data_IF_759171611973
#
_entry.id   IF_759171611973
#
_cell.length_a   1.000
_cell.length_b   1.000
_cell.length_c   1.000
_cell.angle_alpha   90.00
_cell.angle_beta   90.00
_cell.angle_gamma   90.00
#
_symmetry.space_group_name_H-M   'P 1'
#
loop_
_entity.id
_entity.type
_entity.pdbx_description
1 polymer ?
#
# COMPACT_ATOMS: atom_id res chain seq x y z
N UNK A 1 14.62 11.96 -10.64
CA UNK A 1 13.50 13.56 -10.75
C UNK A 1 14.06 14.69 -11.43
N UNK A 2 12.94 15.10 -12.52
CA UNK A 2 13.07 16.30 -12.96
C UNK A 2 12.17 17.10 -12.66
N UNK A 3 12.13 18.02 -11.96
CA UNK A 3 11.59 19.17 -11.08
C UNK A 3 11.64 20.49 -12.57
N UNK A 4 10.50 20.91 -13.11
CA UNK A 4 10.62 22.33 -13.92
C UNK A 4 9.58 23.41 -13.88
N UNK A 5 9.81 24.43 -13.48
CA UNK A 5 9.31 25.80 -13.38
C UNK A 5 8.08 26.24 -15.11
N UNK A 6 7.14 26.03 -15.25
CA UNK A 6 6.27 26.75 -16.63
C UNK A 6 5.54 27.99 -15.88
N UNK A 7 5.61 28.98 -16.90
CA UNK A 7 4.72 30.27 -17.15
C UNK A 7 3.88 30.47 -18.34
N UNK A 8 2.42 30.75 -18.15
CA UNK A 8 1.70 30.95 -19.09
C UNK A 8 0.31 31.70 -18.79
N UNK A 9 -0.05 32.58 -19.87
CA UNK A 9 -1.08 33.57 -20.05
C UNK A 9 -2.73 33.10 -18.73
N UNK A 10 -3.08 31.52 -19.44
CA UNK A 10 -3.47 30.77 -18.75
C UNK A 10 -3.53 29.56 -18.42
N UNK A 11 -4.25 28.82 -17.37
CA UNK A 11 -4.35 27.04 -17.29
C UNK A 11 -3.80 26.07 -18.41
N UNK A 12 -4.96 26.57 -19.05
CA UNK A 12 -4.83 25.26 -20.01
C UNK A 12 -3.46 25.14 -20.95
N UNK A 13 -3.01 26.48 -21.38
CA UNK A 13 -1.62 26.42 -21.78
C UNK A 13 -0.45 26.06 -21.07
N UNK A 14 -0.73 26.62 -19.72
CA UNK A 14 0.73 26.29 -18.68
C UNK A 14 0.44 24.31 -18.75
N UNK A 15 -0.83 23.98 -18.45
CA UNK A 15 -0.75 22.64 -18.94
C UNK A 15 -0.21 21.92 -19.81
N UNK A 16 -0.96 22.35 -21.09
CA UNK A 16 0.18 22.09 -22.32
C UNK A 16 1.61 21.62 -22.39
N UNK A 17 1.79 22.56 -22.01
CA UNK A 17 3.83 23.30 -22.08
C UNK A 17 4.12 21.60 -21.00
N UNK A 18 3.43 21.57 -19.74
CA UNK A 18 4.00 20.95 -19.00
C UNK A 18 3.80 19.53 -19.73
N UNK A 19 2.85 19.16 -20.32
CA UNK A 19 2.68 17.65 -21.24
C UNK A 19 3.23 17.57 -22.21
N UNK A 20 3.97 18.48 -23.02
CA UNK A 20 4.87 18.62 -24.00
C UNK A 20 6.41 18.95 -23.18
N UNK A 21 6.83 19.02 -22.43
CA UNK A 21 8.23 19.21 -22.47
C UNK A 21 8.44 18.42 -21.13
N UNK A 22 7.25 17.41 -20.18
CA UNK A 22 7.94 16.17 -19.67
C UNK A 22 7.20 15.12 -19.93
N UNK A 23 5.95 14.85 -20.35
CA UNK A 23 5.03 13.84 -20.76
C UNK A 23 3.47 13.55 -19.90
N UNK A 24 3.00 12.86 -20.61
CA UNK A 24 1.74 12.52 -19.75
C UNK A 24 1.77 12.32 -18.34
N UNK A 25 2.95 11.42 -17.55
CA UNK A 25 3.18 11.29 -16.21
C UNK A 25 3.51 12.54 -15.78
N UNK A 26 3.57 13.71 -15.79
CA UNK A 26 4.24 14.54 -15.23
C UNK A 26 3.06 15.12 -14.18
N UNK A 27 3.29 15.18 -12.76
CA UNK A 27 2.72 15.82 -11.94
C UNK A 27 2.87 16.91 -11.66
N UNK A 28 1.90 17.62 -11.17
CA UNK A 28 2.29 19.50 -11.04
C UNK A 28 2.08 19.52 -9.50
N UNK A 29 2.92 20.26 -8.57
CA UNK A 29 3.64 20.30 -7.67
C UNK A 29 3.30 21.61 -6.95
N UNK A 30 2.77 22.68 -7.41
CA UNK A 30 2.11 23.93 -7.18
C UNK A 30 1.96 25.06 -8.26
N UNK A 31 0.43 25.51 -8.36
CA UNK A 31 0.35 26.52 -9.17
C UNK A 31 -0.05 27.66 -8.63
N UNK A 32 0.53 28.89 -9.02
CA UNK A 32 0.33 30.16 -8.35
C UNK A 32 0.06 31.76 -9.32
N UNK A 33 -0.51 32.50 -9.67
CA UNK A 33 -1.05 33.67 -10.10
C UNK A 33 -0.13 34.54 -9.90
N UNK A 34 1.07 35.00 -10.48
CA UNK A 34 2.26 35.77 -10.47
C UNK A 34 1.50 36.88 -11.40
N UNK A 35 1.36 38.31 -10.95
CA UNK A 35 1.56 39.72 -11.25
C UNK A 35 2.93 40.24 -11.64
N UNK A 36 3.43 40.17 -12.91
CA UNK A 36 4.25 40.53 -13.72
C UNK A 36 4.54 42.20 -13.50
N UNK A 37 5.82 42.81 -13.19
CA UNK A 37 5.57 44.13 -14.09
C UNK A 37 5.63 44.77 -15.12
N UNK A 38 4.70 45.53 -15.79
CA UNK A 38 4.57 45.96 -17.40
C UNK A 38 5.85 46.44 -17.33
N UNK A 39 6.88 46.21 -18.46
CA UNK A 39 8.05 47.05 -19.04
C UNK A 39 7.90 48.09 -19.53
N UNK A 40 6.38 48.40 -19.59
CA UNK A 40 6.37 50.33 -19.76
C UNK A 40 5.15 51.08 -19.00
N UNK A 41 5.68 51.91 -18.46
CA UNK A 41 4.83 52.84 -17.12
C UNK A 41 3.19 53.07 -17.71
N UNK A 42 2.37 52.78 -16.98
CA UNK A 42 0.97 53.03 -17.63
C UNK A 42 0.63 51.93 -17.87
N UNK A 43 0.98 51.02 -18.18
CA UNK A 43 0.22 49.23 -18.10
C UNK A 43 -0.23 48.65 -17.41
N UNK A 44 -1.44 48.16 -17.27
CA UNK A 44 -1.61 47.16 -15.92
C UNK A 44 -1.26 46.00 -15.83
N UNK A 45 -0.39 45.22 -14.45
CA UNK A 45 0.20 44.35 -14.83
C UNK A 45 -0.57 43.37 -15.02
N UNK A 46 0.33 42.38 -15.49
CA UNK A 46 -0.35 41.21 -16.61
C UNK A 46 0.09 40.29 -15.55
N UNK A 47 -0.99 39.26 -15.24
CA UNK A 47 -0.85 38.22 -14.67
C UNK A 47 -0.71 36.91 -14.95
N UNK A 48 0.07 36.38 -15.03
CA UNK A 48 0.92 35.03 -15.27
C UNK A 48 0.12 33.69 -14.51
N UNK A 49 0.03 32.45 -14.69
CA UNK A 49 -0.15 31.33 -14.21
C UNK A 49 1.54 30.55 -14.24
N UNK A 50 2.34 30.29 -12.88
CA UNK A 50 3.30 29.93 -12.94
C UNK A 50 3.03 28.55 -12.20
N UNK A 51 3.28 27.24 -13.09
CA UNK A 51 2.78 25.63 -12.85
C UNK A 51 4.44 24.76 -12.48
N UNK A 52 4.50 24.78 -11.63
CA UNK A 52 5.95 23.35 -11.14
C UNK A 52 5.35 22.05 -11.22
N UNK A 53 5.66 21.34 -12.30
CA UNK A 53 5.91 20.04 -12.58
C UNK A 53 6.72 19.72 -12.15
N UNK A 54 6.82 18.05 -11.94
CA UNK A 54 8.06 17.05 -11.59
C UNK A 54 7.54 15.71 -12.46
N UNK A 55 8.78 15.18 -12.98
CA UNK A 55 8.54 13.36 -13.55
C UNK A 55 9.80 13.08 -13.13
N UNK A 56 9.50 11.50 -13.02
CA UNK A 56 10.59 10.68 -12.61
C UNK A 56 10.81 9.87 -14.14
N UNK A 57 11.70 9.86 -14.76
CA UNK A 57 12.56 9.34 -15.91
C UNK A 57 12.76 7.87 -15.94
N UNK A 58 13.31 7.20 -14.23
CA UNK A 58 13.83 5.74 -14.02
C UNK A 58 13.21 4.82 -14.56
N UNK A 59 11.66 5.02 -14.78
CA UNK A 59 11.33 3.38 -15.01
C UNK A 59 11.18 3.40 -16.90
N UNK A 60 12.48 2.64 -17.40
CA UNK A 60 12.43 2.03 -18.59
C UNK A 60 12.64 0.51 -17.54
N UNK A 61 11.70 -0.59 -18.30
CA UNK A 61 11.57 -1.87 -18.49
C UNK A 61 12.78 -2.25 -18.35
N UNK A 62 13.27 -3.05 -16.89
CA UNK A 62 14.47 -4.02 -16.97
C UNK A 62 14.04 -5.36 -17.34
N UNK A 63 14.77 -5.43 -18.54
CA UNK A 63 15.32 -6.68 -19.40
C UNK A 63 16.09 -7.45 -18.39
N UNK A 64 16.03 -8.45 -18.01
CA UNK A 64 16.74 -8.99 -16.27
C UNK A 64 18.44 -9.66 -17.50
N UNK A 65 19.44 -9.84 -16.15
CA UNK A 65 20.53 -10.35 -16.19
C UNK A 65 20.83 -10.36 -15.39
N UNK A 66 20.89 -11.61 -14.34
CA UNK A 66 21.78 -12.23 -13.44
C UNK A 66 23.39 -11.57 -13.44
N UNK A 67 23.91 -11.26 -12.24
CA UNK A 67 25.19 -11.40 -12.54
C UNK A 67 26.05 -10.11 -11.20
N UNK A 68 26.43 -10.83 -10.29
CA UNK A 68 27.57 -10.93 -9.91
C UNK A 68 27.21 -9.47 -8.48
N UNK A 69 27.47 -9.86 -7.41
CA UNK A 69 27.75 -8.95 -5.83
C UNK A 69 28.92 -7.98 -6.36
N UNK A 70 28.37 -6.75 -5.79
CA UNK A 70 29.27 -5.60 -4.74
C UNK A 70 30.02 -5.74 -3.56
N UNK A 71 31.07 -5.68 -3.78
CA UNK A 71 31.53 -5.13 -2.18
C UNK A 71 31.46 -4.35 -1.81
N UNK A 72 31.98 -4.42 -0.37
CA UNK A 72 31.21 -3.55 0.44
C UNK A 72 32.11 -2.02 0.38
N UNK A 73 31.14 -1.18 0.12
CA UNK A 73 32.03 0.83 -0.02
C UNK A 73 31.34 1.17 1.31
N UNK A 74 32.29 1.74 2.01
CA UNK A 74 32.02 2.65 2.57
C UNK A 74 31.30 3.69 2.77
N UNK A 75 30.46 3.39 3.25
CA UNK A 75 29.29 5.09 3.69
C UNK A 75 29.82 5.84 4.33
N UNK A 76 30.31 6.91 2.83
CA UNK A 76 30.68 8.36 3.74
C UNK A 76 29.37 9.09 4.06
N UNK A 77 29.51 9.32 5.62
CA UNK A 77 28.34 9.89 6.28
C UNK A 77 28.18 11.08 5.80
N UNK A 78 27.19 11.70 4.80
CA UNK A 78 27.19 13.07 4.59
C UNK A 78 26.48 13.76 5.65
N UNK A 79 27.61 14.81 6.33
CA UNK A 79 27.20 15.63 7.35
C UNK A 79 25.70 16.63 6.67
N UNK A 80 24.79 16.61 7.18
CA UNK A 80 23.13 17.38 7.32
C UNK A 80 23.89 18.52 6.50
N UNK A 81 23.09 19.66 5.76
CA UNK A 81 23.32 21.19 5.37
C UNK A 81 22.62 21.64 6.41
N UNK A 82 23.40 22.54 7.08
CA UNK A 82 22.21 23.68 7.85
C UNK A 82 20.59 23.32 8.09
N UNK A 83 20.24 23.68 6.54
CA UNK A 83 19.28 23.56 6.64
C UNK A 83 17.99 22.44 6.76
N UNK A 84 18.42 21.49 6.13
CA UNK A 84 17.59 20.08 6.26
C UNK A 84 17.73 19.65 7.56
N UNK A 85 17.90 20.17 8.60
CA UNK A 85 17.80 19.67 10.01
C UNK A 85 16.50 19.97 10.90
N UNK A 86 15.74 20.70 10.64
CA UNK A 86 14.82 20.43 11.37
C UNK A 86 13.86 19.85 10.32
N UNK A 87 13.15 19.66 9.32
CA UNK A 87 12.42 18.74 8.46
C UNK A 87 13.04 17.60 8.77
N UNK A 88 14.19 17.34 8.04
CA UNK A 88 15.02 15.79 8.84
C UNK A 88 14.39 15.26 9.70
N UNK A 89 14.82 16.16 11.00
CA UNK A 89 14.16 15.90 12.52
C UNK A 89 12.99 15.65 12.56
N UNK A 90 11.94 16.38 12.00
CA UNK A 90 10.54 15.99 12.19
C UNK A 90 10.13 14.95 11.40
N UNK A 91 10.68 14.37 10.07
CA UNK A 91 10.09 13.33 9.20
C UNK A 91 10.75 11.95 10.29
N UNK A 92 12.17 12.01 10.90
CA UNK A 92 12.72 11.28 11.54
C UNK A 92 11.87 10.67 12.62
N UNK A 93 11.15 11.74 13.68
CA UNK A 93 10.65 11.66 14.79
C UNK A 93 8.89 11.03 14.22
N UNK A 94 8.59 11.38 13.11
CA UNK A 94 7.57 10.68 13.24
C UNK A 94 7.57 8.88 12.91
N UNK A 95 8.82 8.34 12.84
CA UNK A 95 8.97 7.14 12.91
C UNK A 95 9.43 6.45 11.59
N UNK A 96 9.10 7.21 10.84
CA UNK A 96 9.88 6.71 8.96
C UNK A 96 10.85 5.93 8.72
N UNK A 97 11.50 5.48 7.69
CA UNK A 97 12.80 4.29 7.66
C UNK A 97 13.66 5.78 7.57
N UNK A 98 14.66 5.47 7.96
CA UNK A 98 15.73 6.23 7.72
C UNK A 98 15.82 7.01 6.00
N UNK A 99 16.36 5.52 5.91
CA UNK A 99 16.55 5.92 4.25
C UNK A 99 15.03 6.43 3.57
N UNK A 100 14.22 5.67 3.81
CA UNK A 100 13.08 6.72 2.69
C UNK A 100 13.40 7.95 3.08
N UNK A 101 13.30 9.18 4.14
CA UNK A 101 13.78 10.08 4.44
C UNK A 101 14.85 10.80 3.80
N UNK A 102 15.84 9.98 4.12
CA UNK A 102 17.53 10.77 3.43
C UNK A 102 17.06 10.70 1.86
N UNK A 103 16.08 9.93 1.32
CA UNK A 103 16.22 9.61 -0.21
C UNK A 103 14.90 11.17 -0.60
N UNK A 104 14.02 11.04 0.54
CA UNK A 104 13.01 12.75 0.06
C UNK A 104 14.29 13.98 0.39
N UNK A 105 14.80 13.90 1.46
CA UNK A 105 15.41 15.18 1.58
C UNK A 105 16.78 15.59 0.37
N UNK A 106 17.18 14.43 0.00
CA UNK A 106 18.36 14.45 -0.95
C UNK A 106 17.83 15.21 -2.45
N UNK A 107 16.63 15.08 -2.47
CA UNK A 107 15.25 15.57 -3.71
C UNK A 107 14.55 17.11 -3.21
N UNK A 108 14.85 17.25 -2.13
CA UNK A 108 14.41 18.84 -1.88
C UNK A 108 14.84 19.97 -2.15
N UNK A 109 16.31 20.23 -2.08
CA UNK A 109 17.11 21.14 -2.92
C UNK A 109 16.44 21.51 -4.13
N UNK A 110 15.84 20.95 -4.91
CA UNK A 110 15.55 20.70 -6.31
C UNK A 110 14.46 22.07 -6.49
N UNK A 111 13.21 20.97 -5.14
CA UNK A 111 12.15 21.80 -4.97
C UNK A 111 11.71 23.17 -4.33
N UNK A 112 12.97 23.34 -3.68
CA UNK A 112 13.13 24.48 -2.90
C UNK A 112 13.37 25.58 -3.78
N UNK A 113 14.38 25.23 -5.05
CA UNK A 113 14.81 25.98 -6.01
C UNK A 113 14.00 26.70 -6.82
N UNK A 114 13.06 25.76 -7.12
CA UNK A 114 12.16 25.73 -8.42
C UNK A 114 10.58 26.48 -7.75
N UNK A 115 10.21 26.27 -6.29
CA UNK A 115 8.90 26.88 -5.56
C UNK A 115 8.93 28.33 -5.40
N UNK A 116 10.34 28.29 -4.22
CA UNK A 116 10.33 29.38 -2.99
C UNK A 116 9.21 29.84 -2.60
N UNK A 117 9.67 30.66 -1.72
CA UNK A 117 8.41 31.52 -0.79
C UNK A 117 7.82 30.52 -0.21
N UNK A 118 6.13 31.73 -0.14
CA UNK A 118 4.72 31.29 0.21
C UNK A 118 4.37 29.73 -0.03
N UNK A 119 4.89 29.47 -1.54
CA UNK A 119 4.11 27.95 -2.27
C UNK A 119 5.11 27.12 -2.36
N UNK A 120 6.27 27.00 -1.08
CA UNK A 120 7.06 26.01 -0.70
C UNK A 120 5.86 24.84 -0.02
N UNK A 121 5.69 25.00 1.04
CA UNK A 121 5.08 24.41 1.50
C UNK A 121 3.62 23.86 1.12
N UNK A 122 3.01 24.08 -0.21
CA UNK A 122 2.03 23.06 -0.53
C UNK A 122 2.65 22.10 -1.41
N UNK A 123 4.18 22.71 -2.47
CA UNK A 123 4.70 22.03 -3.00
C UNK A 123 5.10 20.68 -2.30
N UNK A 124 5.84 20.84 -1.32
CA UNK A 124 6.01 19.60 -0.77
C UNK A 124 5.03 19.06 0.15
N UNK A 125 4.12 19.57 0.52
CA UNK A 125 2.99 18.43 0.46
C UNK A 125 2.68 17.62 -0.82
N UNK A 126 2.39 18.14 -1.89
CA UNK A 126 2.44 17.71 -3.03
C UNK A 126 3.18 16.72 -3.41
N UNK A 127 4.53 16.79 -2.96
CA UNK A 127 5.52 16.23 -3.08
C UNK A 127 6.18 15.29 -2.37
N UNK A 128 5.54 15.13 -1.24
CA UNK A 128 5.56 14.10 -0.43
C UNK A 128 4.42 12.85 -0.94
N UNK A 129 3.25 13.70 -1.32
CA UNK A 129 1.92 12.64 -1.74
C UNK A 129 2.48 11.74 -2.72
N UNK A 130 2.83 12.34 -3.69
CA UNK A 130 3.44 11.78 -4.75
C UNK A 130 4.58 10.79 -4.76
N UNK A 131 5.41 10.85 -3.73
CA UNK A 131 6.74 10.29 -3.46
C UNK A 131 6.30 9.24 -2.67
N UNK A 132 5.47 8.97 -1.52
CA UNK A 132 3.95 7.87 -0.84
C UNK A 132 3.78 7.24 -2.21
N UNK A 133 2.88 7.46 -3.02
CA UNK A 133 2.41 7.29 -4.19
C UNK A 133 3.50 6.27 -4.94
N UNK A 134 4.49 6.85 -5.33
CA UNK A 134 5.34 6.10 -6.17
C UNK A 134 5.71 5.25 -5.54
N UNK A 135 5.84 5.18 -4.06
CA UNK A 135 6.71 4.04 -3.05
C UNK A 135 6.02 2.83 -3.00
N UNK A 136 4.76 2.76 -3.44
CA UNK A 136 3.21 2.12 -3.14
C UNK A 136 3.46 1.20 -3.98
N UNK A 137 2.90 -0.44 -3.74
CA UNK A 137 2.27 -1.54 -4.80
C UNK A 137 0.80 -1.49 -4.08
N UNK A 138 0.33 -1.56 -4.95
CA UNK A 138 -1.36 -2.39 -4.83
C UNK A 138 -1.56 -3.15 -5.59
N UNK A 139 -2.57 -4.25 -4.92
CA UNK A 139 -3.54 -4.97 -6.06
C UNK A 139 -4.47 -4.35 -6.77
N UNK A 140 -4.53 -4.34 -7.82
CA UNK A 140 -5.87 -4.59 -8.81
C UNK A 140 -7.60 -4.90 -7.98
N UNK A 141 -8.11 -4.55 -9.08
CA UNK A 141 -9.41 -5.40 -8.74
C UNK A 141 -9.45 -7.35 -8.80
N UNK A 142 -10.09 -7.84 -8.19
CA UNK A 142 -9.47 -8.97 -9.00
C UNK A 142 -10.01 -9.30 -10.31
N UNK A 143 -9.17 -10.34 -11.08
CA UNK A 143 -9.43 -10.46 -12.46
C UNK A 143 -10.26 -11.94 -12.74
N UNK A 144 -11.20 -12.22 -14.16
CA UNK A 144 -11.33 -12.86 -14.34
C UNK A 144 -10.29 -14.28 -14.02
N UNK A 145 -11.56 -15.32 -13.80
CA UNK A 145 -10.70 -16.88 -13.41
C UNK A 145 -10.48 -17.35 -12.02
N UNK A 146 -10.54 -18.67 -11.86
CA UNK A 146 -10.79 -19.33 -10.74
C UNK A 146 -9.75 -18.55 -9.49
N UNK A 147 -9.86 -18.24 -8.53
CA UNK A 147 -9.02 -17.50 -7.51
C UNK A 147 -9.23 -18.52 -6.16
N UNK A 148 -7.76 -18.85 -5.60
CA UNK A 148 -8.00 -19.57 -4.01
C UNK A 148 -7.16 -18.59 -3.33
N UNK A 149 -8.07 -17.81 -2.46
CA UNK A 149 -7.45 -17.19 -1.42
C UNK A 149 -7.09 -17.65 0.22
N UNK A 150 -6.12 -17.85 0.91
CA UNK A 150 -5.73 -18.12 1.94
C UNK A 150 -5.21 -17.00 2.54
N UNK A 151 -5.84 -16.66 3.88
CA UNK A 151 -5.81 -15.54 4.31
C UNK A 151 -5.21 -15.86 6.21
N UNK A 152 -3.78 -15.57 6.12
CA UNK A 152 -2.78 -15.77 6.90
C UNK A 152 -2.72 -14.89 7.87
N UNK A 153 -2.04 -14.96 9.06
CA UNK A 153 -1.54 -14.21 9.69
C UNK A 153 -1.91 -14.31 11.16
N UNK A 154 -1.39 -13.30 12.07
CA UNK A 154 -0.89 -13.45 13.77
C UNK A 154 -2.49 -13.73 14.53
N UNK A 155 -2.38 -14.49 15.88
CA UNK A 155 -3.98 -14.17 16.35
C UNK A 155 -4.68 -13.32 16.56
N UNK A 156 -5.96 -12.90 16.48
CA UNK A 156 -6.51 -11.21 16.45
C UNK A 156 -6.04 -10.24 15.71
N UNK A 157 -5.58 -10.72 14.66
CA UNK A 157 -5.80 -10.05 13.44
C UNK A 157 -7.14 -9.74 12.23
N UNK A 158 -7.64 -10.77 12.92
CA UNK A 158 -9.16 -10.25 12.33
C UNK A 158 -9.20 -11.23 10.76
N UNK A 159 -8.89 -12.23 10.53
CA UNK A 159 -9.07 -13.50 9.54
C UNK A 159 -10.35 -13.73 9.45
N UNK A 160 -10.69 -14.14 10.03
CA UNK A 160 -12.41 -14.64 10.08
C UNK A 160 -13.43 -13.77 9.70
N UNK A 161 -13.12 -12.77 10.64
CA UNK A 161 -13.81 -11.33 9.96
C UNK A 161 -13.56 -10.59 8.56
N UNK A 162 -12.40 -10.62 8.78
CA UNK A 162 -12.02 -10.35 6.91
C UNK A 162 -12.24 -11.04 5.92
N UNK A 163 -12.41 -12.17 6.04
CA UNK A 163 -12.68 -13.39 5.06
C UNK A 163 -14.37 -13.43 4.87
N UNK A 164 -15.33 -13.28 5.99
CA UNK A 164 -16.46 -12.71 5.66
C UNK A 164 -16.91 -11.66 5.35
N UNK A 165 -16.21 -10.24 5.29
CA UNK A 165 -16.59 -9.00 5.06
C UNK A 165 -16.11 -9.92 3.28
N UNK A 166 -15.06 -10.15 2.88
CA UNK A 166 -14.60 -10.05 0.94
C UNK A 166 -15.25 -11.49 0.48
N UNK A 167 -16.59 -12.11 1.13
CA UNK A 167 -16.71 -12.96 1.01
C UNK A 167 -18.25 -12.01 0.63
N UNK A 168 -18.84 -11.30 1.61
CA UNK A 168 -19.69 -10.46 1.02
C UNK A 168 -19.46 -9.71 0.32
N UNK A 169 -18.97 -9.54 0.20
CA UNK A 169 -18.55 -7.76 -1.17
C UNK A 169 -18.57 -8.67 -2.00
N UNK A 170 -17.65 -9.81 -2.87
CA UNK A 170 -17.38 -10.74 -3.74
C UNK A 170 -18.82 -11.20 -4.20
N UNK A 171 -19.75 -11.51 -3.15
CA UNK A 171 -21.20 -12.21 -3.67
C UNK A 171 -22.33 -11.34 -3.56
N UNK A 172 -22.04 -10.13 -2.88
CA UNK A 172 -23.64 -8.94 -3.03
C UNK A 172 -23.37 -7.76 -4.25
N UNK A 173 -21.25 -7.80 -4.26
CA UNK A 173 -21.67 -6.18 -5.20
C UNK A 173 -21.07 -7.32 -6.68
N UNK A 174 -20.17 -8.20 -6.45
CA UNK A 174 -19.43 -8.96 -8.06
C UNK A 174 -20.05 -9.78 -8.30
N UNK A 175 -21.07 -10.72 -7.85
CA UNK A 175 -21.83 -11.56 -8.02
C UNK A 175 -20.87 -12.83 -8.16
N UNK A 176 -20.23 -13.08 -7.51
CA UNK A 176 -18.96 -14.12 -7.27
C UNK A 176 -19.32 -15.85 -7.30
N UNK A 177 -19.89 -16.51 -7.81
CA UNK A 177 -19.86 -17.99 -6.66
C UNK A 177 -18.55 -17.97 -5.57
N UNK A 178 -18.53 -18.45 -4.70
CA UNK A 178 -18.09 -18.68 -3.66
C UNK A 178 -18.29 -19.98 -2.81
N UNK A 179 -17.05 -20.20 -2.52
CA UNK A 179 -17.04 -21.44 -1.40
C UNK A 179 -16.10 -20.83 -0.32
N UNK A 180 -16.62 -20.93 0.97
CA UNK A 180 -15.67 -21.03 2.19
C UNK A 180 -15.35 -22.20 2.32
N UNK A 181 -13.68 -21.86 3.28
CA UNK A 181 -13.07 -22.79 3.59
C UNK A 181 -12.42 -22.41 4.81
N UNK A 182 -12.72 -23.54 6.00
CA UNK A 182 -11.88 -23.28 6.86
C UNK A 182 -11.28 -24.42 7.68
N UNK A 183 -9.67 -24.08 7.73
CA UNK A 183 -8.55 -24.73 8.37
C UNK A 183 -8.80 -24.56 10.10
N UNK A 184 -9.47 -23.62 10.77
CA UNK A 184 -9.50 -23.50 11.79
C UNK A 184 -10.31 -24.70 12.99
N UNK A 185 -10.09 -25.94 12.78
CA UNK A 185 -11.15 -26.75 13.67
C UNK A 185 -10.79 -27.14 14.99
N UNK A 186 -9.54 -26.10 15.26
CA UNK A 186 -9.70 -26.04 16.96
C UNK A 186 -9.97 -25.22 18.22
N UNK A 187 -10.82 -24.15 16.99
CA UNK A 187 -10.89 -22.67 17.93
C UNK A 187 -12.90 -22.92 18.23
N UNK A 188 -13.19 -23.46 19.65
CA UNK A 188 -14.49 -23.85 19.84
C UNK A 188 -15.51 -22.62 18.90
N UNK A 189 -16.34 -22.40 18.26
CA UNK A 189 -17.22 -21.22 17.56
C UNK A 189 -16.91 -20.92 16.78
N UNK A 190 -15.45 -20.59 16.36
CA UNK A 190 -14.63 -20.66 14.86
C UNK A 190 -15.31 -20.91 13.40
N UNK A 191 -15.66 -22.17 13.66
CA UNK A 191 -16.86 -22.73 12.50
C UNK A 191 -17.87 -22.04 12.73
N UNK A 192 -18.50 -22.13 13.47
CA UNK A 192 -20.03 -21.64 13.85
C UNK A 192 -20.10 -20.27 13.65
N UNK A 193 -19.13 -19.50 14.32
CA UNK A 193 -18.70 -18.12 13.23
C UNK A 193 -19.05 -18.07 11.89
N UNK A 194 -18.46 -18.76 11.02
CA UNK A 194 -17.98 -18.72 9.90
C UNK A 194 -19.33 -19.33 9.03
N UNK A 195 -19.93 -20.13 9.98
CA UNK A 195 -21.21 -20.80 8.73
C UNK A 195 -22.61 -19.85 9.38
N UNK A 196 -23.02 -18.90 10.14
CA UNK A 196 -23.42 -17.92 10.06
C UNK A 196 -23.18 -16.78 8.78
N UNK A 197 -22.20 -16.80 8.70
CA UNK A 197 -22.00 -16.08 7.37
C UNK A 197 -22.33 -16.38 5.56
N UNK A 198 -22.21 -18.14 6.61
CA UNK A 198 -22.23 -18.87 4.78
C UNK A 198 -23.90 -18.79 4.82
N UNK A 199 -24.31 -19.19 6.00
CA UNK A 199 -25.58 -18.90 5.83
C UNK A 199 -26.44 -17.73 5.25
N UNK A 200 -25.91 -16.88 6.39
CA UNK A 200 -26.50 -15.41 5.03
C UNK A 200 -26.29 -15.57 4.22
N UNK A 201 -25.54 -15.63 3.59
CA UNK A 201 -25.41 -15.02 2.11
C UNK A 201 -25.36 -16.27 0.93
N UNK A 202 -25.87 -17.57 1.44
CA UNK A 202 -26.31 -18.90 1.12
C UNK A 202 -25.26 -18.95 -0.19
N UNK A 203 -23.93 -19.52 0.63
CA UNK A 203 -22.43 -19.80 0.41
C UNK A 203 -22.40 -21.43 0.80
N UNK A 204 -21.10 -22.36 0.39
CA UNK A 204 -21.36 -23.40 0.77
C UNK A 204 -19.79 -23.01 1.65
N UNK A 205 -20.11 -24.06 2.70
CA UNK A 205 -18.51 -23.55 3.62
C UNK A 205 -18.40 -25.06 4.09
N UNK A 206 -17.14 -25.37 3.68
CA UNK A 206 -16.09 -26.69 3.86
C UNK A 206 -15.22 -26.64 4.93
N UNK A 207 -14.80 -27.74 5.45
CA UNK A 207 -13.71 -27.85 6.69
C UNK A 207 -13.14 -29.00 6.03
N UNK A 208 -11.72 -28.47 6.08
CA UNK A 208 -10.44 -29.28 5.83
C UNK A 208 -9.50 -29.33 7.08
N UNK A 209 -9.78 -30.12 7.62
CA UNK A 209 -8.06 -30.58 8.62
C UNK A 209 -6.87 -30.82 8.18
N UNK A 210 -7.36 -31.17 6.79
CA UNK A 210 -5.56 -31.66 6.52
C UNK A 210 -5.26 -31.23 4.87
N UNK A 211 -4.47 -30.97 4.34
CA UNK A 211 -4.30 -31.06 2.89
C UNK A 211 -4.80 -31.63 1.71
N UNK A 212 -4.90 -33.20 1.88
CA UNK A 212 -5.54 -33.93 1.21
C UNK A 212 -6.91 -33.30 1.33
N UNK A 213 -7.99 -32.87 2.47
CA UNK A 213 -9.22 -32.69 2.42
C UNK A 213 -9.47 -31.11 1.70
N UNK A 214 -8.34 -30.37 1.58
CA UNK A 214 -8.16 -29.39 1.20
C UNK A 214 -8.49 -28.99 -0.50
N UNK A 215 -7.22 -30.26 -1.18
CA UNK A 215 -7.11 -30.51 -2.19
C UNK A 215 -8.72 -31.32 -3.05
N UNK A 216 -9.52 -31.82 -2.16
CA UNK A 216 -10.76 -32.79 -2.38
C UNK A 216 -11.78 -32.27 -2.59
N UNK A 217 -11.87 -30.69 -1.66
CA UNK A 217 -12.60 -29.51 -1.71
C UNK A 217 -12.80 -28.85 -2.47
N UNK A 218 -11.38 -28.30 -3.13
CA UNK A 218 -10.78 -27.68 -4.07
C UNK A 218 -11.48 -28.60 -5.59
N UNK A 219 -11.44 -29.52 -5.63
CA UNK A 219 -11.43 -30.41 -6.94
C UNK A 219 -13.07 -30.85 -6.92
N UNK A 220 -13.89 -30.67 -5.87
CA UNK A 220 -15.17 -30.48 -5.76
C UNK A 220 -15.79 -29.30 -6.66
N UNK A 221 -15.28 -28.63 -6.13
CA UNK A 221 -16.15 -27.17 -6.31
C UNK A 221 -15.37 -26.07 -7.58
N UNK A 222 -14.70 -26.75 -8.75
CA UNK A 222 -14.53 -26.75 -9.57
C UNK A 222 -15.14 -25.50 -10.43
N UNK A 223 -16.28 -25.58 -10.33
CA UNK A 223 -17.45 -24.37 -10.68
C UNK A 223 -17.41 -23.26 -10.22
N UNK A 224 -17.02 -22.83 -9.08
CA UNK A 224 -16.64 -21.52 -8.35
C UNK A 224 -15.71 -21.03 -8.82
N UNK A 225 -16.03 -19.12 -8.79
CA UNK A 225 -15.33 -18.28 -8.96
C UNK A 225 -14.08 -18.14 -8.25
N UNK A 226 -14.13 -17.96 -6.57
CA UNK A 226 -13.20 -17.78 -5.55
C UNK A 226 -13.56 -19.07 -4.61
N UNK A 227 -12.64 -18.96 -3.90
CA UNK A 227 -12.19 -19.87 -2.81
C UNK A 227 -11.66 -18.67 -2.14
N UNK A 228 -12.63 -18.86 -0.50
CA UNK A 228 -11.74 -18.15 0.24
C UNK A 228 -11.79 -18.62 1.70
N UNK A 229 -10.39 -19.18 2.16
CA UNK A 229 -9.72 -19.83 2.64
C UNK A 229 -9.40 -19.44 4.38
N UNK A 230 -9.96 -19.60 5.08
CA UNK A 230 -9.54 -19.13 6.81
C UNK A 230 -8.77 -20.44 7.65
N UNK A 231 -7.83 -19.60 7.92
CA UNK A 231 -6.34 -20.16 8.53
C UNK A 231 -6.68 -20.20 9.85
N UNK A 232 -5.91 -21.00 11.02
CA UNK A 232 -5.25 -20.78 12.14
C UNK A 232 -4.91 -19.96 12.71
N UNK A 233 -5.23 -19.12 13.62
CA UNK A 233 -4.25 -17.58 13.81
C UNK A 233 -3.41 -18.40 15.24
N UNK A 234 -2.18 -18.45 14.91
CA UNK A 234 -1.16 -18.62 15.87
C UNK A 234 0.05 -17.25 15.98
N UNK A 235 0.99 -17.19 17.26
CA UNK A 235 2.13 -16.97 17.03
C UNK A 235 2.85 -16.45 15.83
N UNK A 236 3.36 -15.54 15.46
CA UNK A 236 4.58 -15.84 14.88
C UNK A 236 5.88 -16.79 15.18
N UNK A 237 6.30 -16.86 16.14
CA UNK A 237 6.95 -17.43 16.77
C UNK A 237 6.89 -19.08 16.69
N UNK A 238 5.72 -19.74 16.34
CA UNK A 238 5.55 -20.76 16.25
C UNK A 238 5.69 -21.21 14.97
N UNK A 239 7.53 -21.59 15.13
CA UNK A 239 7.67 -22.70 13.33
C UNK A 239 6.52 -23.93 13.27
N UNK A 240 6.48 -24.35 14.18
CA UNK A 240 6.12 -25.97 13.88
C UNK A 240 4.61 -25.48 13.00
N UNK A 241 3.65 -24.65 13.68
CA UNK A 241 2.23 -24.32 12.68
C UNK A 241 2.99 -23.70 11.41
N UNK A 242 4.00 -22.71 11.14
CA UNK A 242 4.13 -22.09 9.17
C UNK A 242 4.84 -23.43 8.48
N UNK A 243 5.38 -24.29 9.21
CA UNK A 243 5.77 -25.33 8.49
C UNK A 243 4.46 -26.47 8.11
N UNK A 244 3.68 -26.45 8.88
CA UNK A 244 2.39 -27.10 8.80
C UNK A 244 1.17 -26.58 7.71
N UNK A 245 1.67 -25.26 7.56
CA UNK A 245 0.50 -24.35 6.84
C UNK A 245 1.38 -24.20 5.14
N UNK A 246 2.58 -24.36 5.54
CA UNK A 246 3.51 -24.65 3.82
C UNK A 246 2.90 -25.90 3.52
N UNK A 247 2.20 -26.97 4.06
CA UNK A 247 1.75 -28.12 3.61
C UNK A 247 0.30 -27.38 2.23
N UNK A 248 -0.48 -26.99 3.81
CA UNK A 248 -1.36 -26.43 2.70
C UNK A 248 -1.16 -25.49 1.32
N UNK A 249 -0.15 -24.50 1.43
CA UNK A 249 -0.01 -24.00 0.20
C UNK A 249 0.18 -24.09 -0.74
N UNK A 250 0.35 -25.88 -0.77
CA UNK A 250 1.49 -26.16 -1.63
C UNK A 250 0.29 -27.57 -2.53
N UNK A 251 -0.98 -27.15 -1.96
CA UNK A 251 -1.91 -28.10 -2.73
C UNK A 251 -2.57 -28.09 -3.99
N UNK A 252 -2.17 -26.44 -4.64
CA UNK A 252 -2.27 -26.10 -5.57
C UNK A 252 -2.09 -25.05 -5.75
N UNK A 253 -1.58 -25.06 -7.35
CA UNK A 253 -0.75 -23.82 -7.87
C UNK A 253 -1.07 -22.41 -8.27
N UNK A 254 -2.79 -22.41 -8.13
CA UNK A 254 -3.09 -20.92 -8.07
C UNK A 254 -3.65 -20.35 -6.92
N UNK A 255 -2.77 -20.64 -5.63
CA UNK A 255 -2.99 -20.70 -4.31
C UNK A 255 -2.54 -19.20 -3.86
N UNK A 256 -3.29 -18.34 -3.49
CA UNK A 256 -2.82 -17.08 -3.02
C UNK A 256 -2.80 -16.64 -2.18
N UNK A 257 -1.45 -16.39 -1.36
CA UNK A 257 -1.51 -15.83 0.33
C UNK A 257 -1.61 -14.67 0.75
N UNK A 258 -2.44 -14.04 1.47
CA UNK A 258 -3.12 -12.77 1.54
C UNK A 258 -2.42 -12.72 3.44
N UNK A 259 -1.11 -11.98 3.34
CA UNK A 259 -0.73 -11.81 5.34
C UNK A 259 -1.33 -10.49 5.71
N UNK A 260 -2.49 -11.05 6.99
CA UNK A 260 -3.10 -9.85 7.40
C UNK A 260 -2.25 -9.04 8.50
N UNK A 261 -2.38 -8.06 8.71
CA UNK A 261 -1.05 -7.15 9.51
C UNK A 261 -2.42 -5.76 9.79
N UNK A 262 -1.97 -5.88 11.56
CA UNK A 262 -3.11 -4.99 12.22
C UNK A 262 -2.37 -3.85 12.29
N UNK A 263 -2.86 -2.67 12.39
CA UNK A 263 -3.16 -1.38 12.22
C UNK A 263 -1.93 -0.66 13.38
N UNK A 264 -2.82 -1.55 14.83
CA UNK A 264 -2.29 -1.66 16.08
C UNK A 264 -1.22 -1.70 16.51
N UNK A 265 -0.31 -2.95 16.01
CA UNK A 265 1.21 -3.19 15.97
C UNK A 265 2.01 -2.73 15.55
N UNK A 266 2.90 -2.51 16.74
CA UNK A 266 4.48 -1.53 16.83
C UNK A 266 5.06 -2.05 15.68
N UNK A 267 6.19 -1.18 15.17
CA UNK A 267 6.97 -1.46 14.12
C UNK A 267 7.33 -2.52 13.91
N UNK A 268 8.59 -2.25 15.15
CA UNK A 268 9.15 -3.55 15.14
C UNK A 268 8.72 -5.01 15.18
N UNK A 269 7.31 -5.18 15.91
CA UNK A 269 6.84 -6.11 16.26
C UNK A 269 6.34 -7.03 14.72
N UNK A 270 6.07 -5.74 14.13
CA UNK A 270 5.25 -5.54 12.59
C UNK A 270 6.35 -6.47 11.74
N UNK A 271 7.33 -6.19 11.60
CA UNK A 271 8.76 -6.45 10.98
C UNK A 271 9.15 -7.81 11.36
N UNK A 272 8.64 -8.04 12.70
CA UNK A 272 9.38 -9.27 12.87
C UNK A 272 8.08 -10.57 12.71
N UNK A 273 6.95 -10.27 12.90
CA UNK A 273 5.80 -10.88 12.28
C UNK A 273 6.17 -11.07 10.63
N UNK A 274 6.36 -10.33 9.95
CA UNK A 274 6.37 -10.01 8.20
C UNK A 274 7.51 -11.29 8.04
N UNK A 275 8.92 -11.07 9.05
CA UNK A 275 10.01 -11.63 8.52
C UNK A 275 9.69 -13.55 8.80
N UNK A 276 8.69 -13.48 10.16
CA UNK A 276 8.37 -14.50 10.08
C UNK A 276 7.61 -15.58 9.39
N UNK A 277 6.54 -14.93 8.58
CA UNK A 277 5.51 -15.25 7.73
C UNK A 277 6.45 -14.92 6.26
N UNK A 278 7.48 -14.69 5.85
CA UNK A 278 8.54 -14.44 4.65
C UNK A 278 8.94 -15.92 4.42
N UNK A 279 8.83 -17.07 4.94
CA UNK A 279 9.17 -18.09 4.70
C UNK A 279 7.85 -19.03 4.21
N UNK A 280 6.88 -18.50 3.79
CA UNK A 280 5.60 -18.84 2.67
C UNK A 280 5.23 -17.63 1.65
N UNK A 281 4.70 -18.12 0.49
CA UNK A 281 5.13 -17.36 -0.46
C UNK A 281 4.10 -16.28 -0.53
N UNK A 282 4.06 -15.03 0.19
CA UNK A 282 3.00 -13.91 0.28
C UNK A 282 2.81 -13.23 -0.71
N UNK A 283 1.66 -13.34 -1.65
CA UNK A 283 1.33 -12.61 -2.55
C UNK A 283 1.08 -11.12 -2.37
N UNK A 284 0.30 -10.51 -1.01
CA UNK A 284 -0.10 -8.86 -0.66
C UNK A 284 -0.59 -9.12 1.05
N UNK A 285 -0.23 -7.98 1.24
CA UNK A 285 -0.52 -8.20 2.76
C UNK A 285 -2.04 -7.08 2.68
N UNK A 286 -2.86 -7.53 3.65
CA UNK A 286 -4.28 -6.88 3.54
C UNK A 286 -3.86 -6.01 4.93
N UNK A 287 -4.29 -4.81 5.42
CA UNK A 287 -4.46 -4.17 6.76
C UNK A 287 -5.45 -4.34 7.17
N UNK A 288 -5.67 -4.10 7.96
CA UNK A 288 -6.65 -4.52 9.66
C UNK A 288 -6.70 -3.48 10.34
N UNK A 289 -7.73 -3.28 11.11
CA UNK A 289 -7.97 -2.21 12.42
C UNK A 289 -7.94 -1.31 12.22
N UNK A 290 -7.83 -0.38 11.36
CA UNK A 290 -7.34 0.99 10.83
C UNK A 290 -8.23 1.42 12.08
N UNK A 291 -9.34 1.47 12.51
CA UNK A 291 -10.22 2.18 12.91
C UNK A 291 -9.55 2.44 14.54
N UNK A 292 -8.34 1.24 15.12
CA UNK A 292 -8.11 1.44 16.42
C UNK A 292 -6.81 2.37 16.23
N UNK A 293 -6.54 2.76 15.42
CA UNK A 293 -5.22 3.65 15.45
C UNK A 293 -5.65 5.04 14.85
N UNK A 294 -4.64 6.28 15.01
CA UNK A 294 -4.16 7.39 14.59
C UNK A 294 -3.17 7.39 13.57
N UNK A 295 -1.75 6.17 14.47
CA UNK A 295 -0.74 6.45 13.96
C UNK A 295 -0.95 4.81 12.21
N UNK A 296 -0.22 5.74 11.20
CA UNK A 296 -0.15 4.62 10.11
C UNK A 296 1.42 4.01 9.74
N UNK A 297 1.76 5.02 10.43
CA UNK A 297 3.38 4.74 10.01
C UNK A 297 4.06 3.45 9.94
N UNK A 298 3.79 2.28 11.38
CA UNK A 298 4.35 0.92 11.02
C UNK A 298 4.20 0.42 9.81
N UNK A 299 2.39 0.74 9.39
CA UNK A 299 2.19 -0.12 8.46
C UNK A 299 3.01 0.27 6.70
N UNK A 300 2.91 1.68 6.76
CA UNK A 300 3.89 2.17 5.68
C UNK A 300 5.53 1.93 5.33
N UNK A 301 6.05 1.95 6.52
CA UNK A 301 7.17 1.34 6.69
C UNK A 301 7.43 -0.16 6.60
N UNK A 302 6.39 -1.40 6.54
CA UNK A 302 6.83 -2.23 5.89
C UNK A 302 6.30 -2.53 4.60
N UNK A 303 5.39 -1.69 3.75
CA UNK A 303 5.37 -1.74 2.31
C UNK A 303 6.58 -1.06 1.81
N UNK A 304 7.17 -0.21 2.41
CA UNK A 304 8.73 0.22 1.91
C UNK A 304 9.86 -0.74 1.67
N UNK A 305 9.84 -1.38 3.13
CA UNK A 305 10.78 -2.48 3.21
C UNK A 305 10.46 -3.74 2.31
N UNK A 306 9.31 -4.28 2.21
CA UNK A 306 8.84 -5.52 1.45
C UNK A 306 8.30 -4.91 0.13
N UNK A 307 8.43 -4.00 -0.38
CA UNK A 307 7.61 -3.81 -1.65
C UNK A 307 6.36 -4.79 -2.00
N UNK A 308 5.65 -5.67 -1.35
CA UNK A 308 4.62 -6.25 -1.18
C UNK A 308 3.44 -5.10 -1.45
N UNK A 309 2.68 -5.69 -2.85
CA UNK A 309 1.61 -5.08 -2.70
C UNK A 309 0.17 -4.86 -1.58
N UNK A 310 -0.48 -3.75 -1.09
CA UNK A 310 -1.36 -3.94 -0.53
C UNK A 310 -3.04 -4.27 -1.18
N UNK A 311 -3.36 -5.39 -0.44
CA UNK A 311 -5.12 -5.50 -1.64
C UNK A 311 -6.12 -4.97 -0.67
N UNK A 312 -6.03 -5.00 0.56
CA UNK A 312 -7.35 -4.42 1.11
C UNK A 312 -7.17 -3.54 2.40
N UNK A 313 -7.82 -2.86 2.94
CA UNK A 313 -7.98 -2.25 4.16
C UNK A 313 -9.01 -2.52 4.91
N UNK A 314 -8.98 -2.58 6.18
CA UNK A 314 -10.39 -2.82 6.94
C UNK A 314 -10.52 -1.92 8.29
N UNK A 315 -11.65 -1.22 8.48
CA UNK A 315 -11.64 0.48 9.44
C UNK A 315 -12.88 0.36 10.21
N UNK A 316 -13.15 -1.09 10.71
CA UNK A 316 -14.10 -1.47 11.65
C UNK A 316 -14.87 -2.78 11.46
N UNK A 317 -16.04 -2.68 12.72
CA UNK A 317 -16.52 -4.02 13.10
C UNK A 317 -17.38 -4.55 11.61
N UNK A 318 -18.18 -4.06 11.04
CA UNK A 318 -19.42 -4.28 9.90
C UNK A 318 -18.93 -4.93 8.98
N UNK A 319 -20.07 -5.61 8.97
CA UNK A 319 -19.74 -7.12 7.44
C UNK A 319 -20.93 -6.71 6.59
N UNK A 320 -20.82 -6.01 4.79
CA UNK A 320 -19.65 -5.96 4.59
C UNK A 320 -19.03 -4.42 4.47
N UNK A 321 -19.43 -3.61 4.97
CA UNK A 321 -19.10 -2.45 4.86
C UNK A 321 -17.47 -1.67 4.99
N UNK A 322 -17.21 -2.36 6.17
CA UNK A 322 -15.85 -2.01 6.73
C UNK A 322 -14.60 -2.52 5.85
N UNK A 323 -14.90 -2.82 4.76
CA UNK A 323 -13.60 -3.36 4.19
C UNK A 323 -13.58 -2.08 2.55
N UNK A 324 -12.61 -2.26 2.42
CA UNK A 324 -12.17 -1.57 1.11
C UNK A 324 -10.87 -2.01 -0.34
N UNK A 325 -10.97 -2.03 -1.19
CA UNK A 325 -9.41 -2.34 -2.08
C UNK A 325 -8.66 -0.97 -2.17
N UNK A 326 -7.62 -1.66 -1.78
CA UNK A 326 -6.31 -0.20 -1.30
C UNK A 326 -6.11 0.50 -2.67
N UNK A 327 -6.05 1.73 -2.57
CA UNK A 327 -5.80 2.19 -3.43
C UNK A 327 -4.53 3.47 -3.19
N UNK A 328 -3.60 3.82 -4.04
CA UNK A 328 -2.22 4.23 -3.71
C UNK A 328 -2.39 5.67 -3.15
N UNK A 329 -3.67 6.11 -3.57
CA UNK A 329 -4.02 7.77 -3.16
C UNK A 329 -4.65 7.75 -1.62
N UNK A 330 -5.14 6.59 -1.74
CA UNK A 330 -6.02 5.93 -0.23
C UNK A 330 -5.04 6.13 0.67
N UNK A 331 -4.19 5.05 0.79
CA UNK A 331 -2.37 4.95 1.44
C UNK A 331 -2.16 6.29 1.99
N UNK A 332 -1.68 6.74 1.02
CA UNK A 332 -0.90 8.42 0.99
C UNK A 332 -1.64 9.28 1.75
N UNK A 333 -2.52 9.49 1.49
CA UNK A 333 -3.64 10.01 2.66
C UNK A 333 -3.49 9.63 3.71
N UNK A 334 -3.72 8.47 3.98
CA UNK A 334 -3.77 7.97 5.81
C UNK A 334 -2.26 8.51 6.13
N UNK A 335 -1.25 8.01 5.22
CA UNK A 335 -0.26 8.42 5.86
C UNK A 335 -0.11 9.84 6.22
N UNK A 336 -0.39 10.60 5.10
CA UNK A 336 -0.24 11.91 5.08
C UNK A 336 -0.77 12.63 6.62
N UNK A 337 -2.08 11.95 6.64
CA UNK A 337 -2.89 12.65 7.98
C UNK A 337 -1.85 12.33 9.31
N UNK A 338 -1.10 11.61 9.42
CA UNK A 338 -0.13 10.84 10.35
C UNK A 338 0.78 11.98 10.98
N UNK A 339 0.73 12.67 9.69
CA UNK A 339 2.38 13.67 9.68
C UNK A 339 1.82 15.24 10.43
N UNK A 340 0.72 15.43 10.37
CA UNK A 340 -0.28 16.72 11.05
C UNK A 340 0.54 17.80 10.93
N UNK A 341 0.38 17.99 9.54
CA UNK A 341 1.00 19.20 8.90
C UNK A 341 0.46 20.31 9.16
N UNK A 342 0.56 21.06 9.65
CA UNK A 342 -0.22 22.42 10.64
C UNK A 342 1.07 23.20 10.30
#
# INVERSE_FOLDING_TARGET
MQIKRFEAGEMQEALRQVKEAMGPEAIILSTKTVSLPSSRSGYPKRKVIEVVAAIDRHHAPCSGRHGSNPSSNSVRSHRPRKKDGPLLQRLLSTGLTPEFVHGLIKEMPALEKECGGSSFSEALKNFLHWKVMESLDVMGPVTEGMKIWVLIGPTGVGKTTTLAKLAAQFRLKAQKKITLITLDTYRIGAVDQLRTYADILDMPLEIASRPDDLKKVIERHMDQDLFLIDTVGRSPNDSKHLEDLKEYLTVHPQLETHLLLSATTKDRDLAHTVERFSCVPVKSYIFTKLDETEDYTPLFNQLLRTRKPLSYLTNGQKVPEDIELASKEKVANLFLNTLHWN
#
